data_IF_129426005560
#
_entry.id   IF_129426005560
#
_cell.length_a   1.000
_cell.length_b   1.000
_cell.length_c   1.000
_cell.angle_alpha   90.00
_cell.angle_beta   90.00
_cell.angle_gamma   90.00
#
_symmetry.space_group_name_H-M   'P 1'
#
loop_
_entity.id
_entity.type
_entity.pdbx_description
1 polymer ?
#
# COMPACT_ATOMS: atom_id res chain seq x y z
N UNK A 1 -3.14 -9.81 -0.56
CA UNK A 1 -4.23 -10.32 -0.57
C UNK A 1 -4.24 -11.94 0.02
N UNK A 2 -5.08 -12.06 0.77
CA UNK A 2 -5.10 -13.53 0.97
C UNK A 2 -5.32 -14.42 0.28
N UNK A 3 -5.09 -15.91 0.03
CA UNK A 3 -5.45 -16.62 -0.78
C UNK A 3 -7.24 -16.56 -0.92
N UNK A 4 -8.10 -16.49 0.18
CA UNK A 4 -9.56 -16.57 -0.47
C UNK A 4 -10.32 -14.79 -0.60
N UNK A 5 -9.53 -13.84 -0.03
CA UNK A 5 -9.56 -12.60 -0.97
C UNK A 5 -9.69 -12.65 -2.26
N UNK A 6 -8.27 -13.53 -2.84
CA UNK A 6 -8.15 -13.53 -4.21
C UNK A 6 -8.87 -14.32 -4.94
N UNK A 7 -9.51 -15.41 -4.20
CA UNK A 7 -10.81 -16.32 -4.83
C UNK A 7 -11.22 -15.70 -4.77
N UNK A 8 -12.30 -14.61 -4.40
CA UNK A 8 -13.44 -13.79 -4.10
C UNK A 8 -13.05 -12.56 -5.34
N UNK A 9 -11.92 -12.35 -6.02
CA UNK A 9 -11.81 -11.27 -6.93
C UNK A 9 -12.01 -11.91 -8.16
N UNK A 10 -13.12 -10.90 -9.02
CA UNK A 10 -13.87 -11.36 -10.06
C UNK A 10 -12.95 -10.73 -11.35
N UNK A 11 -12.84 -11.68 -12.37
CA UNK A 11 -11.70 -11.09 -13.59
C UNK A 11 -12.56 -9.31 -14.54
N UNK A 12 -13.59 -8.77 -13.80
CA UNK A 12 -13.80 -7.92 -14.22
C UNK A 12 -13.48 -7.10 -13.76
N UNK A 13 -13.30 -7.07 -12.32
CA UNK A 13 -12.43 -5.95 -11.29
C UNK A 13 -10.98 -6.12 -11.98
N UNK A 14 -10.51 -7.29 -12.33
CA UNK A 14 -8.76 -7.39 -12.58
C UNK A 14 -9.22 -6.16 -13.90
N UNK A 15 -9.79 -6.91 -15.07
CA UNK A 15 -9.83 -6.10 -16.50
C UNK A 15 -9.99 -4.22 -16.34
N UNK A 16 -11.10 -4.33 -15.30
CA UNK A 16 -11.34 -2.77 -14.80
C UNK A 16 -9.72 -2.04 -14.77
N UNK A 17 -9.06 -2.51 -13.49
CA UNK A 17 -8.25 -1.76 -12.94
C UNK A 17 -6.90 -1.99 -13.99
N UNK A 18 -6.45 -2.83 -14.75
CA UNK A 18 -5.71 -2.59 -16.03
C UNK A 18 -5.74 -1.59 -17.27
N UNK A 19 -7.31 -1.46 -17.11
CA UNK A 19 -7.76 -0.62 -18.10
C UNK A 19 -7.93 1.11 -17.57
N UNK A 20 -7.89 0.84 -15.93
CA UNK A 20 -7.39 2.22 -15.37
C UNK A 20 -6.05 3.14 -15.29
N UNK A 21 -6.51 4.06 -15.37
CA UNK A 21 -4.93 5.07 -15.79
C UNK A 21 -3.63 4.50 -14.22
N UNK A 22 -4.39 4.16 -13.40
CA UNK A 22 -3.18 2.90 -12.45
C UNK A 22 -2.39 2.14 -13.22
N UNK A 23 -3.10 1.27 -13.44
CA UNK A 23 -3.07 -0.17 -14.00
C UNK A 23 -2.42 0.19 -15.46
N UNK A 24 -2.36 0.97 -16.61
CA UNK A 24 -1.43 1.44 -17.33
C UNK A 24 -0.68 1.83 -16.67
N UNK A 25 -0.06 2.64 -15.84
CA UNK A 25 1.06 3.08 -15.53
C UNK A 25 2.42 2.19 -14.58
N UNK A 26 1.66 0.94 -14.12
CA UNK A 26 2.12 -0.16 -13.55
C UNK A 26 3.07 -0.58 -14.92
N UNK A 27 1.76 -1.12 -15.62
CA UNK A 27 2.27 -1.87 -17.10
C UNK A 27 3.42 -0.99 -17.87
N UNK A 28 3.48 -0.14 -18.03
CA UNK A 28 4.50 0.32 -18.83
C UNK A 28 5.89 0.65 -17.65
N UNK A 29 5.72 0.61 -16.31
CA UNK A 29 6.67 0.37 -15.84
C UNK A 29 8.11 -0.87 -16.09
N UNK A 30 9.13 -0.23 -16.30
CA UNK A 30 10.18 -1.71 -16.32
C UNK A 30 10.76 -2.31 -14.88
N UNK A 31 10.39 -1.50 -13.94
CA UNK A 31 10.54 -2.06 -12.39
C UNK A 31 9.36 -2.27 -11.81
N UNK A 32 9.09 -3.73 -11.59
CA UNK A 32 7.74 -3.95 -10.80
C UNK A 32 8.35 -5.32 -9.89
N UNK A 33 8.06 -4.47 -8.33
CA UNK A 33 8.11 -5.55 -7.26
C UNK A 33 6.94 -6.23 -6.76
N UNK A 34 6.18 -7.23 -6.88
CA UNK A 34 4.91 -7.75 -6.26
C UNK A 34 5.52 -8.86 -5.11
N UNK A 35 4.65 -8.55 -4.44
CA UNK A 35 4.13 -9.04 -2.64
C UNK A 35 6.24 -9.11 -2.36
N UNK A 36 6.70 -7.95 -2.38
CA UNK A 36 7.64 -7.38 -1.52
C UNK A 36 7.63 -7.48 0.15
N UNK A 37 8.13 -8.78 0.28
CA UNK A 37 8.80 -8.53 1.85
C UNK A 37 9.68 -7.71 2.47
N UNK A 38 8.77 -7.16 3.69
CA UNK A 38 10.11 -6.36 4.35
C UNK A 38 10.29 -6.54 5.68
N UNK A 39 11.28 -6.18 6.29
CA UNK A 39 11.40 -5.77 8.16
C UNK A 39 12.36 -4.35 8.35
N UNK A 40 12.10 -4.02 8.94
CA UNK A 40 12.95 -2.59 9.62
C UNK A 40 12.85 -2.49 10.49
N UNK A 41 13.39 -2.19 11.37
CA UNK A 41 13.66 -1.42 12.74
C UNK A 41 13.24 -0.37 13.06
N UNK A 42 12.50 0.13 13.67
CA UNK A 42 12.00 1.38 14.43
C UNK A 42 12.55 1.86 15.92
N UNK A 43 13.01 2.61 16.45
CA UNK A 43 13.59 3.05 17.47
C UNK A 43 12.59 3.32 18.37
N UNK A 44 12.63 2.55 19.60
CA UNK A 44 12.13 2.40 20.49
C UNK A 44 10.65 3.51 21.48
N UNK A 45 12.38 4.45 21.50
CA UNK A 45 11.89 5.87 21.74
C UNK A 45 11.11 6.74 20.76
N UNK A 46 10.71 6.33 19.63
CA UNK A 46 10.04 7.36 18.51
C UNK A 46 8.94 6.60 18.61
N UNK A 47 8.32 5.51 18.55
CA UNK A 47 7.00 5.02 19.47
C UNK A 47 6.73 5.28 20.94
N UNK A 48 7.72 5.74 21.82
CA UNK A 48 7.13 5.70 23.38
C UNK A 48 8.17 6.59 23.72
N UNK A 49 8.06 7.86 23.60
CA UNK A 49 9.00 8.91 23.99
C UNK A 49 9.67 8.85 25.38
N UNK A 50 8.50 8.28 26.33
CA UNK A 50 8.94 8.60 28.08
C UNK A 50 9.65 6.66 28.16
N UNK A 51 10.10 6.33 27.13
CA UNK A 51 11.00 5.03 27.47
C UNK A 51 12.28 5.56 27.01
N UNK A 52 13.45 4.94 27.94
CA UNK A 52 15.07 5.66 27.46
C UNK A 52 15.47 4.70 27.51
N UNK A 53 15.79 3.38 26.66
CA UNK A 53 16.33 2.30 26.12
C UNK A 53 17.69 2.79 24.78
N UNK A 54 17.97 3.21 25.21
CA UNK A 54 19.22 3.40 24.17
C UNK A 54 19.51 2.01 23.55
N UNK A 55 19.36 2.16 21.65
CA UNK A 55 19.50 1.30 20.72
C UNK A 55 18.81 -0.03 21.02
N UNK A 56 17.47 0.39 21.50
CA UNK A 56 16.34 -0.72 21.53
C UNK A 56 15.51 -0.39 20.23
N UNK A 57 15.11 -1.42 19.36
CA UNK A 57 14.35 -1.39 17.95
C UNK A 57 13.10 -2.02 18.54
N UNK A 58 12.19 -1.75 17.79
CA UNK A 58 10.91 -2.75 17.66
C UNK A 58 10.82 -3.06 16.34
N UNK A 59 11.13 -4.07 15.35
CA UNK A 59 11.12 -4.99 14.33
C UNK A 59 9.45 -4.66 13.82
N UNK A 60 9.62 -4.00 12.49
CA UNK A 60 7.98 -4.37 11.96
C UNK A 60 8.18 -4.95 10.68
N UNK A 61 7.64 -6.29 10.45
CA UNK A 61 7.27 -7.27 9.09
C UNK A 61 6.31 -6.88 8.08
N UNK A 62 6.16 -7.12 7.20
CA UNK A 62 4.76 -7.10 6.07
C UNK A 62 5.51 -7.50 4.69
N UNK A 63 4.71 -7.30 3.67
CA UNK A 63 4.32 -7.60 2.36
C UNK A 63 3.90 -6.53 1.92
N UNK A 64 4.56 -5.57 0.92
CA UNK A 64 3.88 -4.44 -0.19
C UNK A 64 3.52 -5.29 -1.09
N UNK A 65 2.42 -5.38 -1.07
CA UNK A 65 1.68 -6.16 -2.41
C UNK A 65 2.29 -5.58 -4.02
N UNK A 66 2.60 -4.34 -4.05
CA UNK A 66 3.16 -3.75 -5.34
C UNK A 66 3.82 -2.45 -5.34
N UNK A 67 5.13 -2.45 -5.49
CA UNK A 67 5.79 -1.76 -5.90
C UNK A 67 6.56 -1.26 -7.12
N UNK A 68 6.42 -0.30 -7.80
CA UNK A 68 7.03 -0.03 -9.09
C UNK A 68 7.32 1.15 -9.57
N UNK A 69 8.76 1.11 -10.27
CA UNK A 69 9.27 2.30 -10.68
C UNK A 69 8.78 3.05 -11.79
N UNK A 70 8.41 4.64 -11.78
CA UNK A 70 8.70 5.53 -12.57
C UNK A 70 9.72 6.55 -12.62
N UNK A 71 9.58 7.15 -13.89
CA UNK A 71 10.60 8.25 -14.00
C UNK A 71 11.52 9.00 -13.07
N UNK A 72 10.45 9.65 -12.34
CA UNK A 72 10.44 10.22 -11.00
C UNK A 72 10.41 9.55 -9.51
N UNK A 73 10.16 8.48 -9.46
CA UNK A 73 10.24 7.20 -8.03
C UNK A 73 9.23 6.26 -7.84
N UNK A 74 9.46 6.09 -6.81
CA UNK A 74 8.84 4.41 -6.61
C UNK A 74 6.94 5.08 -6.38
N UNK A 75 6.06 4.13 -6.79
CA UNK A 75 4.93 4.13 -6.32
C UNK A 75 4.23 2.91 -5.64
N UNK A 76 4.07 3.02 -4.52
CA UNK A 76 3.19 1.85 -3.26
C UNK A 76 1.59 1.61 -4.09
N UNK A 77 1.31 0.25 -4.43
CA UNK A 77 0.15 0.22 -4.54
C UNK A 77 -0.49 -0.57 -4.40
N UNK A 78 -1.42 -0.95 -3.39
CA UNK A 78 -1.90 -2.05 -2.11
C UNK A 78 -3.65 -1.77 -2.87
N UNK A 79 -3.48 -3.34 -2.63
CA UNK A 79 -5.08 -4.03 -3.21
C UNK A 79 -5.85 -4.38 -2.24
N UNK A 80 -7.49 -3.72 -1.99
CA UNK A 80 -7.97 -4.17 -1.15
C UNK A 80 -9.63 -4.62 -1.41
N UNK A 81 -9.97 -5.74 -1.22
CA UNK A 81 -11.48 -6.08 -1.23
C UNK A 81 -12.57 -5.62 -0.41
N UNK A 82 -12.44 -4.45 0.38
CA UNK A 82 -13.17 -3.97 1.13
C UNK A 82 -14.80 -4.07 0.29
N UNK A 83 -15.70 -3.94 0.91
CA UNK A 83 -16.81 -4.20 0.76
C UNK A 83 -17.75 -2.17 1.07
N UNK A 84 -18.44 -1.79 -0.28
CA UNK A 84 -19.41 -0.32 0.70
C UNK A 84 -20.34 -0.90 1.52
N UNK A 85 -20.98 -1.64 1.67
CA UNK A 85 -22.14 -2.30 2.30
C UNK A 85 -23.32 -1.42 2.29
N UNK A 86 -23.53 -0.92 1.13
CA UNK A 86 -24.61 -0.16 0.02
C UNK A 86 -24.22 1.44 0.67
N UNK A 87 -22.90 1.68 1.56
CA UNK A 87 -22.93 3.49 0.78
C UNK A 87 -21.90 3.29 -0.56
N UNK A 88 -21.72 4.99 -1.17
CA UNK A 88 -21.10 4.93 -1.87
C UNK A 88 -19.71 5.25 -1.63
N UNK A 89 -18.56 5.05 -2.86
CA UNK A 89 -17.05 5.50 -1.95
C UNK A 89 -16.91 6.50 -1.30
N UNK A 90 -17.33 7.61 -1.80
CA UNK A 90 -17.29 9.11 -0.98
C UNK A 90 -18.02 8.87 0.39
N UNK A 91 -19.11 7.90 0.87
CA UNK A 91 -19.46 7.90 2.09
C UNK A 91 -17.53 7.20 2.89
N UNK A 92 -17.39 6.36 2.18
CA UNK A 92 -16.42 5.31 3.14
C UNK A 92 -14.94 5.98 3.05
N UNK A 93 -14.75 7.37 1.68
CA UNK A 93 -13.44 7.52 1.91
C UNK A 93 -12.91 7.98 3.13
N UNK A 94 -13.44 8.66 3.55
CA UNK A 94 -12.63 9.50 5.09
C UNK A 94 -12.56 8.23 5.94
N UNK A 95 -13.19 6.85 6.04
CA UNK A 95 -13.40 5.93 6.95
C UNK A 95 -11.74 5.40 6.40
N UNK A 96 -12.14 4.86 4.83
CA UNK A 96 -10.56 3.91 4.75
C UNK A 96 -9.55 5.06 4.47
N UNK A 97 -9.44 6.30 4.59
CA UNK A 97 -8.34 6.82 5.03
C UNK A 97 -7.68 6.66 6.15
N UNK A 98 -8.59 6.69 7.03
CA UNK A 98 -7.91 6.53 8.76
C UNK A 98 -7.34 5.01 8.93
N UNK A 99 -8.37 4.15 8.12
CA UNK A 99 -7.85 2.30 8.55
C UNK A 99 -6.44 2.13 7.76
N UNK A 100 -6.24 2.91 6.17
CA UNK A 100 -5.00 2.42 5.90
C UNK A 100 -3.77 3.56 5.84
N UNK A 101 -4.22 4.83 6.41
CA UNK A 101 -3.21 5.53 6.97
C UNK A 101 -1.89 4.82 7.45
N UNK A 102 -1.70 4.10 8.75
CA UNK A 102 -0.70 3.84 9.34
C UNK A 102 0.05 2.52 8.40
N UNK A 103 -0.95 1.80 7.66
CA UNK A 103 -0.09 1.01 6.55
C UNK A 103 1.02 1.44 6.05
N UNK A 104 0.24 2.61 4.79
CA UNK A 104 0.70 3.44 4.04
C UNK A 104 2.30 3.67 4.62
N UNK A 105 2.16 4.33 5.45
CA UNK A 105 3.34 4.79 6.33
C UNK A 105 4.12 3.94 6.56
N UNK A 106 3.90 3.10 6.86
CA UNK A 106 4.64 1.81 7.27
C UNK A 106 5.91 1.32 6.04
N UNK A 107 4.59 1.48 5.33
CA UNK A 107 5.13 1.14 3.85
C UNK A 107 5.92 1.90 2.69
N UNK A 108 5.71 3.34 3.51
CA UNK A 108 6.72 4.04 3.10
C UNK A 108 8.00 4.13 3.55
N UNK A 109 8.00 4.06 5.22
CA UNK A 109 9.50 3.90 5.29
C UNK A 109 10.35 2.47 5.31
N UNK A 110 9.73 1.72 4.59
CA UNK A 110 10.05 0.53 4.01
C UNK A 110 10.68 0.54 2.72
N UNK A 111 10.25 0.85 1.98
CA UNK A 111 10.07 1.43 0.44
C UNK A 111 11.52 2.48 0.72
N UNK A 112 11.36 3.43 1.52
CA UNK A 112 12.88 4.02 1.77
C UNK A 112 13.87 3.74 1.78
N UNK A 113 13.91 2.50 2.65
CA UNK A 113 14.60 1.99 3.36
C UNK A 113 15.50 0.86 2.58
N UNK A 114 14.42 0.43 1.61
CA UNK A 114 15.01 -0.75 0.64
C UNK A 114 15.46 -0.34 -0.22
N UNK A 115 14.74 0.39 -1.14
CA UNK A 115 15.33 1.00 -2.70
C UNK A 115 15.90 2.50 -2.55
N UNK A 116 16.70 3.00 -1.19
CA UNK A 116 17.32 4.33 -0.92
C UNK A 116 17.05 5.36 -1.96
N UNK A 117 15.60 5.70 -2.27
CA UNK A 117 14.91 6.42 -3.19
C UNK A 117 13.67 6.94 -2.88
N UNK A 118 12.97 7.82 -3.41
CA UNK A 118 12.08 8.56 -2.99
C UNK A 118 10.30 7.81 -3.29
N UNK A 119 9.65 8.13 -2.53
CA UNK A 119 8.07 7.84 -3.38
C UNK A 119 7.12 8.74 -3.63
N UNK A 120 7.17 8.46 -4.08
CA UNK A 120 6.22 9.59 -5.34
C UNK A 120 5.07 9.49 -4.69
N UNK A 121 4.14 8.00 -4.38
CA UNK A 121 2.80 7.91 -4.65
C UNK A 121 2.79 7.20 -3.79
N UNK A 122 1.23 6.90 -3.31
CA UNK A 122 0.89 5.37 -2.39
C UNK A 122 -0.84 5.38 -2.95
N UNK A 123 -0.98 4.70 -3.15
CA UNK A 123 -2.66 4.33 -3.61
C UNK A 123 -2.72 3.21 -2.82
N UNK A 124 -3.70 3.21 -2.77
CA UNK A 124 -5.01 2.37 -2.59
C UNK A 124 -5.83 1.82 -3.36
N UNK A 125 -6.19 0.98 -3.82
CA UNK A 125 -6.88 0.43 -5.01
C UNK A 125 -7.75 -0.59 -4.38
N UNK A 126 -9.10 -0.41 -4.55
CA UNK A 126 -10.57 -0.99 -3.57
C UNK A 126 -11.23 -1.56 -5.04
N UNK A 127 -10.93 -3.01 -5.32
CA UNK A 127 -11.35 -3.96 -6.41
C UNK A 127 -12.70 -4.13 -6.95
N UNK A 128 -13.57 -4.32 -5.53
CA UNK A 128 -15.31 -3.91 -5.94
C UNK A 128 -15.71 -3.13 -5.82
N UNK A 129 -15.32 -1.74 -5.26
CA UNK A 129 -15.39 -0.43 -5.85
C UNK A 129 -14.83 0.18 -7.39
N UNK A 130 -13.71 -0.64 -7.86
CA UNK A 130 -13.51 -0.17 -8.96
C UNK A 130 -12.87 1.28 -8.74
N UNK A 131 -12.25 1.47 -7.38
CA UNK A 131 -11.80 3.38 -6.95
C UNK A 131 -10.47 3.01 -6.25
N UNK A 132 -9.45 4.44 -6.77
CA UNK A 132 -8.65 4.58 -5.91
C UNK A 132 -8.42 5.79 -4.83
N UNK A 133 -7.77 5.32 -4.37
CA UNK A 133 -7.14 6.62 -2.85
C UNK A 133 -5.98 6.78 -2.82
N UNK A 134 -5.77 7.84 -2.65
CA UNK A 134 -4.32 8.25 -2.22
C UNK A 134 -3.95 8.26 -1.42
N UNK A 135 -2.90 8.44 -0.85
CA UNK A 135 -2.72 8.82 0.89
C UNK A 135 -1.28 9.94 0.91
#
# INVERSE_FOLDING_TARGET
LTKEEAEAVQVDQLVHFFKSPMGQSLCQSSKIHRELPFIFGIPIEELYPHIQHENEKLYVKGIIDCLFETETGWIILDFKTDRLGGKSFDEMRSVFQKRYAKQMEIYTRATKEIMKSSVIGRYVYFLEAKEVLKF
#
